data_IF_558889017891
#
_entry.id   IF_558889017891
#
_cell.length_a   1.000
_cell.length_b   1.000
_cell.length_c   1.000
_cell.angle_alpha   90.00
_cell.angle_beta   90.00
_cell.angle_gamma   90.00
#
_symmetry.space_group_name_H-M   'P 1'
#
loop_
_entity.id
_entity.type
_entity.pdbx_description
1 polymer ?
#
# COMPACT_ATOMS: atom_id res chain seq x y z
N UNK A 1 41.76 -53.56 -27.07
CA UNK A 1 42.09 -52.27 -26.62
C UNK A 1 41.89 -50.99 -26.99
N UNK A 2 40.28 -51.22 -28.38
CA UNK A 2 40.08 -49.96 -28.58
C UNK A 2 38.98 -49.41 -27.88
N UNK A 3 38.26 -50.30 -26.93
CA UNK A 3 37.01 -50.08 -26.46
C UNK A 3 36.99 -49.33 -25.13
N UNK A 4 38.20 -49.61 -24.37
CA UNK A 4 38.35 -49.17 -22.80
C UNK A 4 39.08 -47.63 -23.26
N UNK A 5 39.73 -46.85 -23.96
CA UNK A 5 39.60 -45.52 -23.93
C UNK A 5 38.53 -44.70 -24.95
N UNK A 6 37.42 -44.97 -25.18
CA UNK A 6 36.32 -44.01 -25.78
C UNK A 6 35.72 -44.15 -24.63
N UNK A 7 35.54 -44.97 -23.09
CA UNK A 7 34.34 -45.06 -22.19
C UNK A 7 35.16 -43.93 -21.25
N UNK A 8 36.55 -43.81 -21.11
CA UNK A 8 37.20 -43.16 -20.41
C UNK A 8 37.21 -41.58 -21.00
N UNK A 9 37.33 -41.03 -22.05
CA UNK A 9 37.36 -39.64 -22.54
C UNK A 9 36.00 -39.52 -22.23
N UNK A 10 34.79 -40.15 -22.65
CA UNK A 10 33.38 -39.76 -22.44
C UNK A 10 33.21 -39.34 -20.98
N UNK A 11 33.47 -40.04 -19.78
CA UNK A 11 33.29 -40.20 -18.18
C UNK A 11 34.26 -38.72 -17.95
N UNK A 12 35.10 -38.42 -18.67
CA UNK A 12 36.33 -37.16 -18.34
C UNK A 12 34.71 -35.96 -18.60
N UNK A 13 34.20 -35.89 -19.96
CA UNK A 13 33.92 -34.89 -20.71
C UNK A 13 32.33 -34.56 -19.92
N UNK A 14 32.03 -35.95 -19.45
CA UNK A 14 30.71 -35.57 -18.70
C UNK A 14 30.95 -34.91 -17.16
N UNK A 15 32.04 -35.50 -16.83
CA UNK A 15 32.62 -35.02 -15.38
C UNK A 15 32.48 -33.71 -15.34
N UNK A 16 33.55 -33.16 -16.66
CA UNK A 16 33.78 -32.02 -16.49
C UNK A 16 32.49 -30.76 -17.12
N UNK A 17 31.61 -31.29 -17.26
CA UNK A 17 30.48 -30.53 -17.78
C UNK A 17 29.55 -30.00 -16.43
N UNK A 18 29.37 -31.35 -15.59
CA UNK A 18 28.92 -31.42 -14.01
C UNK A 18 29.57 -30.71 -13.43
N UNK A 19 30.66 -30.25 -13.40
CA UNK A 19 31.64 -29.05 -12.33
C UNK A 19 31.61 -27.93 -12.99
N UNK A 20 31.27 -27.56 -14.21
CA UNK A 20 31.00 -26.35 -14.62
C UNK A 20 29.63 -25.96 -14.74
N UNK A 21 28.84 -26.99 -14.36
CA UNK A 21 27.12 -26.52 -14.26
C UNK A 21 26.94 -26.56 -12.52
N UNK A 22 27.74 -26.75 -11.68
CA UNK A 22 27.99 -26.74 -10.05
C UNK A 22 28.63 -25.38 -9.82
N UNK A 23 29.11 -24.41 -10.71
CA UNK A 23 29.78 -23.67 -10.38
C UNK A 23 29.06 -21.94 -10.17
N UNK A 24 27.95 -21.95 -11.12
CA UNK A 24 27.28 -20.93 -11.34
C UNK A 24 25.81 -20.48 -10.58
N UNK A 25 26.15 -21.49 -9.40
CA UNK A 25 24.70 -21.24 -8.46
C UNK A 25 25.41 -21.44 -6.93
N UNK A 26 26.27 -20.49 -6.43
CA UNK A 26 26.30 -19.77 -5.32
C UNK A 26 27.16 -18.20 -5.02
N UNK A 27 26.68 -17.44 -5.64
CA UNK A 27 26.54 -15.83 -5.08
C UNK A 27 25.80 -15.86 -3.87
N UNK A 28 26.08 -16.55 -3.22
CA UNK A 28 26.36 -16.26 -1.24
C UNK A 28 25.60 -14.62 -1.46
N UNK A 29 24.34 -14.41 -0.92
CA UNK A 29 23.95 -13.44 -0.67
C UNK A 29 24.28 -13.07 0.39
N UNK A 30 25.56 -12.61 0.71
CA UNK A 30 26.10 -11.92 1.63
C UNK A 30 25.13 -10.64 1.92
N UNK A 31 24.57 -10.07 3.13
CA UNK A 31 23.86 -9.70 3.70
C UNK A 31 23.58 -7.91 2.84
N UNK A 32 22.30 -7.38 2.85
CA UNK A 32 22.13 -5.83 2.06
C UNK A 32 23.37 -5.02 2.27
N UNK A 33 23.91 -4.93 3.74
CA UNK A 33 24.93 -3.87 4.71
C UNK A 33 26.06 -4.55 3.70
N UNK A 34 26.02 -5.41 3.25
CA UNK A 34 27.48 -6.05 2.59
C UNK A 34 27.53 -5.16 0.99
N UNK A 35 26.37 -5.37 0.50
CA UNK A 35 26.05 -4.54 -0.55
C UNK A 35 26.19 -3.52 -1.69
N UNK A 36 26.01 -2.46 -0.34
CA UNK A 36 26.53 -1.21 0.50
C UNK A 36 27.32 -0.82 -0.13
N UNK A 37 28.50 -1.67 0.11
CA UNK A 37 29.81 -1.25 0.02
C UNK A 37 30.45 -1.78 -1.53
N UNK A 38 29.38 -2.31 -2.51
CA UNK A 38 30.13 -2.94 -3.66
C UNK A 38 30.04 -1.23 -4.67
N UNK A 39 31.04 -1.44 -5.04
CA UNK A 39 31.75 0.01 -5.76
C UNK A 39 30.55 -0.94 -7.31
N UNK A 40 29.75 0.46 -7.82
CA UNK A 40 28.49 0.87 -8.64
C UNK A 40 28.96 1.37 -9.69
N UNK A 41 28.68 0.70 -11.17
CA UNK A 41 29.32 1.78 -12.29
C UNK A 41 28.24 1.90 -13.10
N UNK A 42 28.28 2.57 -13.75
CA UNK A 42 27.17 3.06 -14.95
C UNK A 42 26.10 3.73 -14.97
N UNK A 43 26.17 4.12 -13.12
CA UNK A 43 24.92 4.98 -12.66
C UNK A 43 25.69 6.51 -12.78
N UNK A 44 24.46 7.48 -12.64
CA UNK A 44 24.85 8.92 -12.25
C UNK A 44 23.23 9.39 -11.35
N UNK A 45 23.64 9.88 -10.19
CA UNK A 45 22.75 10.22 -9.77
C UNK A 45 22.35 11.78 -9.97
N UNK A 46 21.30 11.88 -10.12
CA UNK A 46 20.23 12.85 -10.32
C UNK A 46 18.99 14.03 -9.36
N UNK A 47 18.85 14.81 -9.31
CA UNK A 47 17.66 15.67 -8.65
C UNK A 47 16.82 16.11 -9.39
N UNK A 48 15.50 16.02 -9.24
CA UNK A 48 14.50 17.50 -9.60
C UNK A 48 14.18 17.66 -8.02
N UNK A 49 13.65 18.64 -7.81
CA UNK A 49 13.88 19.08 -6.44
C UNK A 49 12.96 21.05 -6.99
N UNK A 50 11.93 21.08 -5.75
CA UNK A 50 11.89 22.43 -5.72
C UNK A 50 12.89 23.61 -5.88
N UNK A 51 14.25 23.67 -5.60
CA UNK A 51 15.07 24.23 -5.48
C UNK A 51 15.27 25.67 -6.10
N UNK A 52 15.22 27.10 -5.70
CA UNK A 52 15.39 28.21 -6.32
C UNK A 52 16.60 28.39 -7.17
N UNK A 53 15.81 28.00 -8.52
CA UNK A 53 17.15 28.04 -9.99
C UNK A 53 18.30 29.20 -9.80
N UNK A 54 17.52 29.81 -9.25
CA UNK A 54 18.17 31.44 -8.62
C UNK A 54 19.84 31.16 -8.07
N UNK A 55 19.91 30.27 -7.13
CA UNK A 55 20.72 30.07 -6.27
C UNK A 55 20.29 31.06 -4.80
N UNK A 56 19.04 31.56 -5.08
CA UNK A 56 18.45 32.11 -3.99
C UNK A 56 17.85 30.98 -2.72
N UNK A 57 17.08 31.51 -2.26
CA UNK A 57 16.14 31.00 -0.32
C UNK A 57 14.44 30.37 -0.63
N UNK A 58 14.43 30.78 -1.93
CA UNK A 58 12.72 30.35 -2.72
C UNK A 58 13.05 28.96 -3.25
N UNK A 59 13.19 27.91 -2.18
CA UNK A 59 13.07 26.54 -2.48
C UNK A 59 11.69 25.84 -2.59
N UNK A 60 10.32 26.77 -2.84
CA UNK A 60 9.45 25.45 -3.31
C UNK A 60 8.32 26.03 -4.27
N UNK A 61 8.14 25.50 -5.01
CA UNK A 61 7.23 25.64 -5.99
C UNK A 61 6.39 26.67 -6.00
N UNK A 62 5.57 27.78 -6.75
CA UNK A 62 4.75 28.12 -7.04
C UNK A 62 3.51 28.03 -6.70
N UNK A 63 2.78 28.90 -5.79
CA UNK A 63 1.40 28.18 -5.21
C UNK A 63 0.54 27.70 -6.01
N UNK A 64 -0.20 26.71 -5.52
CA UNK A 64 -0.87 25.45 -6.17
C UNK A 64 -2.46 26.01 -5.72
N UNK A 65 -3.26 26.23 -6.60
CA UNK A 65 -4.85 27.04 -7.12
C UNK A 65 -5.48 25.69 -6.50
N UNK A 66 -7.00 25.71 -6.10
CA UNK A 66 -7.12 24.73 -6.24
C UNK A 66 -7.15 24.41 -7.97
N UNK A 67 -7.80 22.94 -8.15
CA UNK A 67 -8.24 22.35 -9.20
C UNK A 67 -6.77 22.35 -10.02
N UNK A 68 -5.78 22.70 -9.98
CA UNK A 68 -4.48 22.83 -10.76
C UNK A 68 -3.85 21.69 -10.13
N UNK A 69 -3.13 20.89 -11.82
CA UNK A 69 -2.41 19.72 -12.00
C UNK A 69 -0.73 20.78 -12.45
N UNK A 70 0.01 19.80 -12.10
CA UNK A 70 1.54 20.48 -12.32
C UNK A 70 2.31 18.84 -12.21
N UNK A 71 3.03 18.77 -13.39
CA UNK A 71 4.19 18.02 -13.52
C UNK A 71 5.36 18.54 -12.72
N UNK A 72 5.76 17.63 -11.48
CA UNK A 72 6.59 18.16 -10.48
C UNK A 72 8.17 17.89 -10.75
N UNK A 73 7.56 16.41 -12.23
CA UNK A 73 9.33 15.50 -12.81
C UNK A 73 8.94 15.47 -13.93
N UNK A 74 9.83 15.50 -14.79
CA UNK A 74 9.68 15.11 -16.37
C UNK A 74 10.81 14.74 -16.91
N UNK A 75 11.29 13.24 -16.24
CA UNK A 75 13.01 12.48 -16.93
C UNK A 75 12.44 11.97 -17.94
N UNK A 76 13.26 12.42 -18.96
CA UNK A 76 13.87 11.29 -20.30
C UNK A 76 14.83 10.68 -19.63
N UNK A 77 14.96 9.39 -20.76
CA UNK A 77 15.71 8.40 -21.03
C UNK A 77 15.66 7.13 -19.63
N UNK A 78 16.47 6.00 -19.38
CA UNK A 78 16.36 5.52 -18.40
C UNK A 78 17.01 5.41 -17.40
N UNK A 79 16.15 4.94 -16.33
CA UNK A 79 16.77 5.21 -15.12
C UNK A 79 15.88 4.46 -13.95
N UNK A 80 15.77 4.65 -12.51
CA UNK A 80 15.41 4.75 -11.54
C UNK A 80 14.74 5.51 -10.54
N UNK A 81 13.65 6.40 -10.40
CA UNK A 81 13.55 6.94 -9.10
C UNK A 81 13.89 6.05 -7.52
N UNK A 82 14.68 6.08 -6.88
CA UNK A 82 14.87 5.78 -5.71
C UNK A 82 14.62 6.53 -4.54
N UNK A 83 14.48 7.91 -4.72
CA UNK A 83 14.02 8.43 -3.42
C UNK A 83 13.21 9.84 -3.79
N UNK A 84 11.85 9.42 -3.30
CA UNK A 84 11.11 11.13 -3.09
C UNK A 84 10.87 11.25 -1.66
N UNK A 85 10.85 12.64 -1.51
CA UNK A 85 10.84 13.37 0.07
C UNK A 85 9.88 14.84 -0.74
N UNK A 86 9.25 14.52 0.50
CA UNK A 86 7.88 16.02 0.15
C UNK A 86 7.80 16.56 1.70
N UNK A 87 7.37 17.73 1.86
CA UNK A 87 6.96 18.33 2.44
C UNK A 87 5.66 19.63 1.90
N UNK A 88 4.63 20.00 2.78
CA UNK A 88 3.50 20.92 2.13
C UNK A 88 3.16 21.72 3.41
N UNK A 89 3.16 23.16 3.18
CA UNK A 89 2.83 24.17 3.91
C UNK A 89 1.47 24.95 3.20
N UNK A 90 0.40 25.27 4.11
CA UNK A 90 0.17 25.24 5.54
C UNK A 90 0.38 24.09 6.16
N UNK A 91 0.46 24.32 7.65
CA UNK A 91 0.09 23.06 8.59
C UNK A 91 -1.28 22.29 7.97
N UNK A 92 -1.11 20.74 8.18
CA UNK A 92 -2.51 20.08 7.99
C UNK A 92 -3.81 20.25 8.16
N UNK A 93 -4.01 21.14 9.65
CA UNK A 93 -5.28 21.37 9.92
C UNK A 93 -6.09 22.59 8.92
N UNK A 94 -5.58 22.93 7.88
CA UNK A 94 -5.82 23.93 6.93
C UNK A 94 -5.81 23.14 6.22
N UNK A 95 -5.30 22.04 5.54
CA UNK A 95 -4.94 21.43 3.93
C UNK A 95 -4.95 19.97 4.16
N UNK A 96 -6.09 19.65 3.20
CA UNK A 96 -6.46 18.03 3.14
C UNK A 96 -5.54 17.44 2.66
N UNK A 97 -4.78 16.29 2.88
CA UNK A 97 -3.88 15.29 2.31
C UNK A 97 -4.35 14.58 1.87
N UNK A 98 -5.57 14.30 1.68
CA UNK A 98 -6.71 13.17 0.82
C UNK A 98 -6.94 13.63 -0.14
N UNK A 99 -6.72 15.06 -0.25
CA UNK A 99 -7.27 16.33 -1.71
C UNK A 99 -6.12 16.80 -2.19
N UNK A 100 -4.69 16.48 -1.81
CA UNK A 100 -3.83 16.09 -2.80
C UNK A 100 -3.48 14.66 -3.24
N UNK A 101 -3.53 15.08 -4.64
CA UNK A 101 -3.14 13.73 -5.12
C UNK A 101 -1.99 13.04 -5.97
N UNK A 102 -1.41 12.72 -5.96
CA UNK A 102 -0.19 11.99 -6.42
C UNK A 102 -0.30 11.15 -7.80
N UNK A 103 0.39 11.46 -9.00
CA UNK A 103 0.16 10.42 -10.00
C UNK A 103 1.70 10.13 -10.58
N UNK A 104 2.12 9.14 -11.06
CA UNK A 104 3.12 8.62 -11.56
C UNK A 104 3.03 7.68 -12.45
N UNK A 105 3.58 8.44 -13.92
CA UNK A 105 3.48 7.60 -15.25
C UNK A 105 5.06 7.22 -15.17
N UNK A 106 4.86 6.17 -16.15
CA UNK A 106 6.14 5.09 -16.84
C UNK A 106 6.42 5.17 -18.43
N UNK A 107 7.25 5.56 -19.29
CA UNK A 107 7.71 5.35 -20.36
C UNK A 107 6.49 5.43 -21.28
N UNK A 108 6.19 6.78 -20.92
CA UNK A 108 5.11 7.41 -21.81
C UNK A 108 4.06 7.61 -22.15
N UNK A 109 3.61 6.24 -21.20
CA UNK A 109 1.84 5.82 -20.76
C UNK A 109 1.15 6.85 -21.01
N UNK A 110 0.08 7.10 -21.16
CA UNK A 110 -1.18 8.33 -20.95
C UNK A 110 -1.99 7.75 -19.28
N UNK A 111 -1.56 6.50 -18.83
CA UNK A 111 -2.40 6.74 -17.74
C UNK A 111 -1.98 6.44 -16.86
N UNK A 112 -1.68 6.87 -15.78
CA UNK A 112 -0.77 6.57 -14.56
C UNK A 112 -1.07 4.99 -13.95
N UNK A 113 0.33 4.44 -13.16
CA UNK A 113 0.85 3.31 -12.39
C UNK A 113 0.27 3.35 -11.20
N UNK A 114 0.80 4.66 -10.78
CA UNK A 114 0.53 5.15 -9.39
C UNK A 114 -0.79 6.36 -9.40
N UNK A 115 -1.64 5.66 -8.71
CA UNK A 115 -2.54 7.34 -7.98
C UNK A 115 -3.36 6.64 -6.79
N UNK A 116 -2.93 7.89 -5.79
CA UNK A 116 -3.02 7.60 -4.99
C UNK A 116 -3.83 9.40 -3.68
N UNK A 117 -3.84 9.87 -2.53
CA UNK A 117 -4.36 10.46 -2.30
C UNK A 117 -2.35 10.53 -1.80
N UNK A 118 -2.37 11.52 -1.78
CA UNK A 118 -0.82 12.08 -0.81
C UNK A 118 -0.50 11.58 0.74
N UNK A 119 -1.40 11.53 1.53
CA UNK A 119 -1.25 11.54 2.66
C UNK A 119 -1.04 9.95 2.95
N UNK A 120 -2.36 8.91 2.03
CA UNK A 120 -2.29 7.28 2.18
C UNK A 120 -1.46 6.95 1.37
N UNK A 121 -0.76 7.48 0.66
CA UNK A 121 0.12 6.54 -0.25
C UNK A 121 1.73 6.86 0.23
N UNK A 122 1.85 7.71 1.57
CA UNK A 122 3.33 8.15 2.57
C UNK A 122 2.36 7.39 3.68
N UNK A 123 1.34 6.60 3.95
CA UNK A 123 0.97 6.14 4.98
C UNK A 123 0.48 6.83 6.18
N UNK A 124 -0.42 8.12 5.67
CA UNK A 124 -1.25 8.95 6.54
C UNK A 124 -2.40 9.17 6.19
N UNK A 125 -3.90 7.98 7.06
CA UNK A 125 -5.22 7.93 6.62
C UNK A 125 -5.84 9.22 7.00
N UNK A 126 -7.18 9.67 6.74
CA UNK A 126 -8.10 10.55 7.31
C UNK A 126 -7.62 11.92 7.13
N UNK A 127 -6.90 12.35 6.33
CA UNK A 127 -6.09 13.83 6.75
C UNK A 127 -5.18 13.58 8.31
N UNK A 128 -5.66 12.93 9.17
CA UNK A 128 -4.49 12.90 10.19
C UNK A 128 -2.89 12.58 10.02
N UNK A 129 -2.55 12.98 11.15
CA UNK A 129 -0.91 12.99 10.96
C UNK A 129 -0.35 12.18 12.38
N UNK A 130 0.76 11.56 12.31
CA UNK A 130 1.34 10.40 12.90
C UNK A 130 2.55 10.29 12.14
N UNK A 131 3.60 9.81 13.44
CA UNK A 131 4.89 9.16 12.30
C UNK A 131 4.87 7.78 12.74
N UNK A 132 5.22 7.47 11.97
CA UNK A 132 5.65 5.95 11.69
C UNK A 132 6.87 5.63 10.57
N UNK A 133 7.58 4.74 10.78
CA UNK A 133 8.55 4.12 9.98
C UNK A 133 8.40 2.96 9.52
N UNK A 134 8.82 2.47 8.15
CA UNK A 134 9.14 1.14 7.90
C UNK A 134 10.22 1.08 6.72
N UNK A 135 10.51 -0.07 6.19
CA UNK A 135 11.80 0.31 5.02
C UNK A 135 11.38 1.03 4.19
N UNK A 136 10.12 1.02 3.23
CA UNK A 136 9.92 1.44 2.04
C UNK A 136 9.59 3.24 2.37
N UNK A 137 8.95 3.52 3.41
CA UNK A 137 8.19 4.63 3.83
C UNK A 137 8.41 4.87 4.98
N UNK A 138 8.75 6.13 5.25
CA UNK A 138 8.45 6.58 6.51
C UNK A 138 7.72 8.51 6.77
N UNK A 139 7.33 8.43 7.83
CA UNK A 139 6.84 10.17 7.64
C UNK A 139 7.45 10.37 9.42
N UNK A 140 7.59 11.95 9.66
CA UNK A 140 8.23 12.38 10.54
C UNK A 140 9.03 13.74 10.23
N UNK A 141 8.84 14.66 10.83
CA UNK A 141 9.01 14.34 12.28
C UNK A 141 7.48 15.52 12.99
N UNK A 142 7.53 15.35 14.11
CA UNK A 142 6.35 16.23 14.63
C UNK A 142 4.87 15.78 13.87
N UNK A 143 4.33 14.78 14.35
CA UNK A 143 2.68 14.54 13.31
C UNK A 143 3.64 14.08 12.27
N UNK A 144 4.55 13.81 11.49
CA UNK A 144 4.72 13.12 10.02
C UNK A 144 4.23 14.42 8.87
N UNK A 145 5.32 16.05 8.98
CA UNK A 145 5.51 16.79 7.99
C UNK A 145 6.09 16.37 7.58
N UNK A 146 7.06 15.17 7.61
CA UNK A 146 7.97 15.09 6.25
C UNK A 146 7.44 13.73 5.75
N UNK A 147 7.37 13.21 4.39
CA UNK A 147 6.82 12.30 3.77
C UNK A 147 7.85 11.44 3.01
N UNK A 148 8.48 10.64 3.38
CA UNK A 148 9.46 9.94 2.14
C UNK A 148 9.03 8.56 1.87
N UNK A 149 9.68 8.10 0.68
CA UNK A 149 9.90 7.06 0.36
C UNK A 149 10.48 6.68 -0.68
N UNK A 150 11.58 5.11 -0.29
CA UNK A 150 12.45 4.67 -1.02
C UNK A 150 12.47 3.71 -2.06
N UNK A 151 11.19 3.16 -2.25
CA UNK A 151 10.46 2.54 -3.45
C UNK A 151 11.68 2.67 -4.69
N UNK A 152 12.25 1.91 -5.01
CA UNK A 152 12.93 1.75 -5.77
C UNK A 152 11.76 1.80 -7.32
N UNK A 153 11.66 3.04 -8.26
CA UNK A 153 10.75 2.52 -9.67
C UNK A 153 11.84 3.22 -10.74
N UNK A 154 11.47 1.97 -11.73
CA UNK A 154 12.07 1.91 -12.70
C UNK A 154 11.43 2.16 -13.92
N UNK A 155 12.66 2.81 -15.19
CA UNK A 155 11.37 3.46 -15.90
C UNK A 155 12.67 3.14 -17.50
N UNK A 156 11.87 2.66 -17.85
CA UNK A 156 13.11 2.65 -19.53
C UNK A 156 13.18 3.62 -20.46
N UNK A 157 12.09 4.55 -20.47
CA UNK A 157 11.70 5.97 -21.41
C UNK A 157 11.67 6.80 -21.02
N UNK A 158 11.61 7.34 -19.89
CA UNK A 158 11.45 8.21 -18.85
C UNK A 158 9.98 7.97 -17.52
N UNK A 159 10.07 9.30 -16.70
CA UNK A 159 8.83 8.86 -15.34
C UNK A 159 8.62 10.19 -15.08
N UNK A 160 7.00 10.28 -15.35
CA UNK A 160 6.33 12.02 -15.04
C UNK A 160 5.50 11.60 -13.76
N UNK A 161 6.16 12.75 -12.60
CA UNK A 161 5.20 12.95 -11.87
C UNK A 161 4.87 13.97 -11.22
N UNK A 162 3.39 14.17 -11.42
CA UNK A 162 2.28 14.90 -11.30
C UNK A 162 1.47 15.11 -10.39
N UNK A 163 1.13 16.52 -9.49
CA UNK A 163 0.70 16.39 -8.52
C UNK A 163 -0.84 16.96 -8.48
N UNK A 164 -1.78 17.12 -8.06
CA UNK A 164 -3.24 18.03 -8.46
C UNK A 164 -3.71 18.28 -7.02
N UNK A 165 -3.86 19.31 -6.95
CA UNK A 165 -4.41 20.32 -5.69
C UNK A 165 -5.65 20.07 -5.95
N UNK A 166 -6.67 19.28 -5.73
CA UNK A 166 -8.50 18.85 -5.57
C UNK A 166 -8.69 19.42 -3.86
N UNK A 167 -7.85 19.84 -3.13
CA UNK A 167 -8.12 20.97 -1.76
C UNK A 167 -9.32 21.95 -2.18
N UNK A 168 -10.05 22.93 -1.24
CA UNK A 168 -10.81 23.96 -1.57
C UNK A 168 -9.60 25.41 -1.28
N UNK A 169 -8.26 25.07 -1.32
CA UNK A 169 -7.54 26.03 -0.78
C UNK A 169 -6.12 26.13 -1.35
N UNK A 170 -5.36 27.10 -1.19
CA UNK A 170 -4.16 26.87 -2.50
C UNK A 170 -3.19 26.34 -1.65
N UNK A 171 -2.18 25.44 -1.96
CA UNK A 171 -1.28 25.12 -1.57
C UNK A 171 0.06 26.48 -1.83
N UNK A 172 0.48 27.11 -0.35
CA UNK A 172 1.28 28.07 -0.37
C UNK A 172 2.46 28.00 -0.85
N UNK A 173 2.96 26.42 -0.76
CA UNK A 173 4.20 26.12 -0.21
C UNK A 173 4.54 24.35 -0.75
N UNK A 174 5.11 24.46 -1.55
CA UNK A 174 5.27 22.74 -1.31
C UNK A 174 6.90 22.32 -1.75
N UNK A 175 7.42 21.67 -1.16
CA UNK A 175 9.13 21.42 -1.05
C UNK A 175 8.55 19.84 -1.27
N UNK A 176 9.68 19.49 -2.50
CA UNK A 176 10.06 18.45 -2.71
C UNK A 176 11.81 17.84 -3.11
N UNK A 177 11.45 16.43 -2.71
CA UNK A 177 12.98 16.24 -3.53
C UNK A 177 12.41 14.92 -4.37
N UNK A 178 13.12 14.59 -5.72
CA UNK A 178 13.40 13.12 -6.26
C UNK A 178 13.95 12.98 -7.27
N UNK A 179 14.97 12.14 -6.58
CA UNK A 179 16.21 11.93 -6.55
C UNK A 179 16.13 9.90 -7.48
N UNK A 180 16.60 10.43 -8.62
CA UNK A 180 16.53 8.89 -9.29
C UNK A 180 18.61 8.98 -10.22
N UNK A 181 18.34 7.21 -10.56
CA UNK A 181 19.13 7.30 -10.87
C UNK A 181 19.17 7.21 -12.02
N UNK A 182 20.09 7.68 -13.60
CA UNK A 182 20.16 8.12 -14.69
C UNK A 182 21.33 6.73 -15.04
N UNK A 183 20.99 5.69 -15.64
CA UNK A 183 21.23 4.30 -16.36
C UNK A 183 21.55 4.30 -17.63
N UNK A 184 22.22 3.74 -18.23
CA UNK A 184 22.40 3.41 -20.00
C UNK A 184 21.03 2.54 -20.56
N UNK A 185 21.23 0.99 -19.35
CA UNK A 185 19.63 0.49 -19.61
C UNK A 185 19.73 -0.14 -18.19
N UNK A 186 18.53 -0.67 -17.69
CA UNK A 186 18.00 -1.36 -16.83
C UNK A 186 18.52 -2.69 -16.75
N UNK A 187 18.76 -2.69 -15.61
CA UNK A 187 19.11 -4.35 -15.22
C UNK A 187 17.47 -5.53 -16.10
N UNK A 188 18.18 -6.61 -15.89
CA UNK A 188 16.91 -7.40 -17.06
C UNK A 188 16.22 -7.67 -15.96
N UNK A 189 14.96 -8.10 -16.44
CA UNK A 189 13.55 -8.43 -15.23
C UNK A 189 13.24 -6.78 -14.21
N UNK A 190 13.78 -5.62 -14.49
CA UNK A 190 12.99 -4.82 -13.57
C UNK A 190 11.86 -4.65 -14.07
N UNK A 191 10.74 -4.70 -13.10
CA UNK A 191 9.28 -4.50 -13.35
C UNK A 191 8.92 -2.60 -13.15
N UNK A 192 8.12 -2.29 -13.35
CA UNK A 192 7.28 -1.22 -12.83
C UNK A 192 6.75 -0.79 -12.04
N UNK A 193 6.85 0.05 -11.14
CA UNK A 193 6.35 0.14 -9.77
C UNK A 193 4.90 0.92 -10.43
N UNK A 194 4.20 0.01 -9.20
CA UNK A 194 2.27 0.62 -9.05
C UNK A 194 1.97 0.68 -7.71
N UNK A 195 1.21 1.44 -7.49
CA UNK A 195 0.53 1.93 -6.43
C UNK A 195 -1.12 2.05 -6.27
N UNK A 196 -1.99 1.44 -6.05
CA UNK A 196 -3.47 1.90 -6.20
C UNK A 196 -3.85 2.43 -4.94
N UNK A 197 -4.07 3.67 -5.09
CA UNK A 197 -5.95 3.84 -3.70
C UNK A 197 -6.96 3.45 -3.90
N UNK A 198 -8.01 2.44 -2.87
CA UNK A 198 -8.99 2.08 -3.11
C UNK A 198 -9.90 2.43 -1.71
N UNK A 199 -10.61 2.69 -1.73
CA UNK A 199 -11.54 3.39 -0.64
C UNK A 199 -12.99 2.29 -0.76
N UNK A 200 -13.58 1.47 -0.02
CA UNK A 200 -15.38 1.21 -0.08
C UNK A 200 -15.82 1.08 1.45
N UNK A 201 -17.01 1.60 1.79
CA UNK A 201 -17.26 1.24 2.86
C UNK A 201 -18.37 -0.11 2.38
N UNK A 202 -17.74 -1.19 3.69
CA UNK A 202 -18.87 -2.56 3.39
C UNK A 202 -19.82 -2.62 3.51
N UNK A 203 -20.61 -3.35 3.76
CA UNK A 203 -21.85 -3.32 4.33
C UNK A 203 -21.83 -4.64 5.16
N UNK A 204 -22.48 -5.11 6.01
CA UNK A 204 -22.63 -6.14 7.17
C UNK A 204 -23.71 -7.18 6.52
N UNK A 205 -23.62 -8.32 6.46
CA UNK A 205 -24.81 -9.26 5.86
C UNK A 205 -26.09 -8.93 6.53
N UNK A 206 -27.32 -9.23 6.25
CA UNK A 206 -28.55 -8.77 5.98
C UNK A 206 -29.00 -9.15 8.02
N UNK A 207 -27.93 -10.48 8.25
CA UNK A 207 -28.35 -11.26 9.49
C UNK A 207 -27.82 -10.17 10.67
N UNK A 208 -27.12 -9.11 10.51
CA UNK A 208 -26.44 -8.02 11.31
C UNK A 208 -25.05 -8.63 11.93
N UNK A 209 -24.52 -7.57 12.40
CA UNK A 209 -23.52 -7.25 12.70
C UNK A 209 -23.40 -8.01 14.49
N UNK A 210 -22.17 -8.96 14.47
CA UNK A 210 -22.58 -9.96 15.38
C UNK A 210 -21.38 -10.14 15.69
N UNK A 211 -20.30 -9.77 16.93
CA UNK A 211 -18.77 -9.79 17.16
C UNK A 211 -18.61 -11.66 17.42
N UNK A 212 -19.84 -12.09 17.69
CA UNK A 212 -19.48 -13.19 18.08
C UNK A 212 -20.28 -13.94 16.87
N UNK A 213 -20.44 -14.13 16.01
CA UNK A 213 -20.86 -14.90 14.89
C UNK A 213 -19.91 -16.38 14.77
N UNK A 214 -18.81 -16.47 15.80
CA UNK A 214 -18.12 -17.37 15.97
C UNK A 214 -18.77 -18.84 16.96
N UNK A 215 -19.77 -18.55 17.12
CA UNK A 215 -20.97 -19.46 18.27
C UNK A 215 -21.64 -20.27 17.19
N UNK A 216 -22.09 -19.61 15.71
CA UNK A 216 -22.98 -20.63 14.85
C UNK A 216 -22.49 -21.25 13.68
N UNK A 217 -23.29 -21.81 13.10
CA UNK A 217 -23.14 -22.67 12.15
C UNK A 217 -22.77 -21.55 10.98
N UNK A 218 -21.34 -21.07 10.49
CA UNK A 218 -21.21 -20.33 10.02
C UNK A 218 -20.67 -21.14 8.31
N UNK A 219 -21.74 -20.32 7.32
CA UNK A 219 -21.26 -20.67 6.06
C UNK A 219 -19.64 -20.30 5.51
N UNK A 220 -18.88 -21.51 5.26
CA UNK A 220 -17.67 -21.29 5.02
C UNK A 220 -17.67 -19.94 3.90
N UNK A 221 -17.00 -19.10 4.24
CA UNK A 221 -17.04 -17.79 2.73
C UNK A 221 -15.89 -18.91 1.79
N UNK A 222 -15.57 -19.03 0.96
CA UNK A 222 -15.11 -19.69 -0.21
C UNK A 222 -14.97 -18.81 -1.65
N UNK A 223 -15.70 -17.90 -1.59
CA UNK A 223 -15.62 -16.60 -2.49
C UNK A 223 -15.54 -15.36 -2.36
N UNK A 224 -14.97 -14.85 -2.86
CA UNK A 224 -14.56 -13.22 -3.15
C UNK A 224 -15.74 -12.16 -3.20
N UNK A 225 -16.96 -12.57 -3.27
CA UNK A 225 -18.02 -12.04 -4.09
C UNK A 225 -17.75 -10.82 -2.76
N UNK A 226 -18.43 -10.44 -1.67
CA UNK A 226 -18.11 -9.84 -0.99
C UNK A 226 -16.69 -9.34 -0.16
N UNK A 227 -15.52 -9.88 -0.51
CA UNK A 227 -14.15 -9.43 0.14
C UNK A 227 -14.24 -7.99 -0.24
N UNK A 228 -13.69 -7.28 0.63
CA UNK A 228 -12.79 -6.33 -0.18
C UNK A 228 -11.49 -6.27 -0.78
N UNK A 229 -11.48 -6.18 -2.13
CA UNK A 229 -10.80 -5.80 -3.07
C UNK A 229 -9.32 -4.77 -2.70
N UNK A 230 -8.22 -5.07 -2.61
CA UNK A 230 -7.27 -4.51 -2.15
C UNK A 230 -5.86 -4.58 -3.58
N UNK A 231 -6.28 -5.22 -4.42
CA UNK A 231 -5.62 -5.63 -5.97
C UNK A 231 -6.33 -6.33 -6.45
N UNK A 232 -6.53 -6.18 -7.64
CA UNK A 232 -7.06 -6.83 -9.05
C UNK A 232 -6.19 -6.43 -9.95
N UNK A 233 -5.16 -6.80 -10.94
CA UNK A 233 -4.48 -7.03 -12.28
C UNK A 233 -4.07 -7.69 -13.03
N UNK A 234 -3.74 -7.43 -14.05
CA UNK A 234 -3.40 -8.49 -15.03
C UNK A 234 -2.21 -8.31 -15.81
N UNK A 235 -0.98 -9.39 -16.06
CA UNK A 235 0.51 -9.41 -16.11
C UNK A 235 1.30 -10.01 -15.74
N UNK A 236 2.27 -9.90 -15.58
CA UNK A 236 3.50 -10.59 -14.82
C UNK A 236 4.02 -9.68 -13.66
N UNK A 237 4.07 -10.24 -12.03
CA UNK A 237 4.66 -9.45 -11.29
C UNK A 237 4.67 -10.16 -9.87
N UNK A 238 4.82 -9.14 -9.02
CA UNK A 238 4.72 -9.43 -7.58
C UNK A 238 4.74 -7.97 -6.69
N UNK A 239 3.15 -8.17 -5.55
CA UNK A 239 2.92 -7.34 -4.59
C UNK A 239 3.54 -7.52 -3.85
N UNK A 240 4.23 -6.37 -3.12
CA UNK A 240 5.35 -5.71 -2.12
C UNK A 240 4.33 -5.28 -0.79
N UNK A 241 3.80 -4.55 -0.71
CA UNK A 241 2.98 -4.38 0.25
C UNK A 241 1.69 -3.33 0.29
N UNK A 242 1.37 -3.14 1.23
CA UNK A 242 -0.29 -2.50 1.58
C UNK A 242 -0.16 -1.96 2.65
N UNK A 243 -0.41 -0.51 2.74
CA UNK A 243 -1.51 0.17 3.95
C UNK A 243 -2.98 -0.17 3.98
N UNK A 244 -3.30 -0.15 5.20
CA UNK A 244 -4.94 -0.21 5.56
C UNK A 244 -5.38 0.05 6.63
N UNK A 245 -6.04 0.94 5.92
CA UNK A 245 -7.06 1.98 6.98
C UNK A 245 -8.63 1.61 7.06
N UNK A 246 -8.33 1.43 8.29
CA UNK A 246 -9.82 1.01 9.08
C UNK A 246 -10.80 1.98 9.97
N UNK A 247 -12.03 2.05 9.74
CA UNK A 247 -12.68 3.24 10.33
C UNK A 247 -14.03 2.43 11.06
N UNK A 248 -14.26 2.13 12.06
CA UNK A 248 -15.14 0.94 12.34
C UNK A 248 -16.27 1.71 13.23
N UNK A 249 -17.04 1.86 12.42
CA UNK A 249 -18.36 2.75 13.80
C UNK A 249 -18.76 1.45 14.84
N UNK A 250 -17.92 0.85 14.67
CA UNK A 250 -18.64 -0.26 16.23
C UNK A 250 -17.66 -0.46 17.07
N UNK A 251 -17.67 -0.49 18.43
CA UNK A 251 -16.44 -0.83 19.48
C UNK A 251 -15.95 -2.48 18.90
N UNK A 252 -16.19 -3.27 18.11
CA UNK A 252 -16.70 -4.36 17.69
C UNK A 252 -14.86 -4.80 17.17
N UNK A 253 -14.31 -5.82 17.65
CA UNK A 253 -13.03 -6.48 16.98
C UNK A 253 -13.28 -6.29 15.56
N UNK A 254 -12.53 -6.26 14.74
CA UNK A 254 -12.56 -6.08 13.22
C UNK A 254 -11.89 -6.92 12.47
N UNK A 255 -10.66 -7.29 13.13
CA UNK A 255 -9.82 -8.41 12.53
C UNK A 255 -9.98 -9.81 12.23
N UNK A 256 -11.24 -10.32 12.39
CA UNK A 256 -11.14 -11.94 12.24
C UNK A 256 -11.60 -12.08 10.39
N UNK A 257 -11.42 -11.06 9.70
CA UNK A 257 -11.07 -11.04 8.13
C UNK A 257 -10.27 -11.96 7.51
N UNK A 258 -10.13 -13.06 6.81
CA UNK A 258 -9.55 -13.58 6.19
C UNK A 258 -8.73 -12.87 5.19
N UNK A 259 -7.57 -12.69 4.49
CA UNK A 259 -7.16 -12.73 3.44
C UNK A 259 -7.04 -13.84 2.36
N UNK A 260 -7.53 -13.41 0.82
CA UNK A 260 -7.86 -14.48 0.16
C UNK A 260 -6.89 -13.93 -1.22
N UNK A 261 -6.18 -14.77 -1.55
CA UNK A 261 -5.10 -14.55 -3.10
C UNK A 261 -5.90 -15.18 -4.11
N UNK A 262 -6.33 -14.83 -5.18
CA UNK A 262 -6.29 -15.54 -6.17
C UNK A 262 -5.35 -15.27 -7.50
N UNK A 263 -4.32 -16.27 -7.71
CA UNK A 263 -3.15 -16.47 -8.84
C UNK A 263 -3.57 -17.17 -10.08
N UNK A 264 -2.98 -16.26 -10.51
CA UNK A 264 -2.82 -16.93 -12.19
C UNK A 264 -4.26 -17.05 -13.14
N UNK A 265 -5.57 -17.16 -12.35
CA UNK A 265 -6.87 -16.77 -12.93
C UNK A 265 -7.64 -18.46 -11.85
N UNK A 266 -6.90 -18.78 -10.76
CA UNK A 266 -7.35 -20.21 -10.29
C UNK A 266 -8.74 -19.57 -9.81
N UNK A 267 -9.70 -20.51 -9.28
CA UNK A 267 -10.99 -20.41 -9.03
C UNK A 267 -11.22 -20.31 -7.55
N UNK A 268 -10.62 -21.14 -6.93
CA UNK A 268 -10.10 -21.06 -5.46
C UNK A 268 -8.63 -20.32 -4.90
N UNK A 269 -8.65 -19.53 -4.13
CA UNK A 269 -7.30 -19.01 -3.22
C UNK A 269 -6.80 -19.78 -2.66
N UNK A 270 -5.70 -19.46 -3.78
CA UNK A 270 -4.24 -20.27 -3.38
C UNK A 270 -3.58 -19.79 -2.17
N UNK A 271 -3.65 -18.77 -1.57
CA UNK A 271 -3.35 -18.25 -0.33
C UNK A 271 -4.81 -18.02 0.65
N UNK A 272 -5.12 -18.61 1.93
CA UNK A 272 -5.73 -18.41 2.72
C UNK A 272 -5.19 -17.84 3.94
N UNK A 273 -5.41 -16.59 4.95
CA UNK A 273 -5.03 -16.41 6.12
C UNK A 273 -5.93 -16.54 7.29
N UNK A 274 -5.82 -16.11 8.13
CA UNK A 274 -6.80 -16.97 9.88
C UNK A 274 -7.04 -15.21 10.57
N UNK A 275 -7.18 -14.29 9.78
CA UNK A 275 -7.51 -13.19 10.20
C UNK A 275 -6.58 -11.53 9.75
N UNK A 276 -7.34 -10.46 9.69
CA UNK A 276 -6.31 -9.19 9.41
C UNK A 276 -5.16 -8.77 10.45
N UNK A 277 -5.34 -9.34 11.35
CA UNK A 277 -3.86 -9.14 12.48
C UNK A 277 -2.75 -10.07 12.03
N UNK A 278 -3.10 -10.95 11.53
CA UNK A 278 -2.42 -12.28 11.11
C UNK A 278 -1.79 -11.99 10.16
N UNK A 279 -2.41 -11.18 8.95
CA UNK A 279 -1.95 -11.28 7.40
C UNK A 279 -1.22 -10.02 7.50
N UNK A 280 -1.42 -8.91 8.46
CA UNK A 280 -0.34 -7.85 8.74
C UNK A 280 0.55 -8.82 9.95
N UNK A 281 0.87 -9.81 9.92
CA UNK A 281 2.10 -10.28 11.12
C UNK A 281 2.22 -10.15 12.65
N UNK A 282 0.72 -9.46 13.10
CA UNK A 282 0.20 -9.28 14.55
C UNK A 282 -0.41 -10.68 15.28
N UNK A 283 -0.68 -10.01 16.59
CA UNK A 283 -1.83 -11.24 17.07
C UNK A 283 -2.82 -10.34 18.22
N UNK A 284 -3.59 -11.38 18.45
CA UNK A 284 -4.44 -10.98 19.71
C UNK A 284 -5.04 -9.21 19.55
N UNK A 285 -5.29 -8.89 18.41
CA UNK A 285 -5.94 -7.59 18.82
C UNK A 285 -5.33 -6.10 19.50
N UNK A 286 -4.11 -6.10 18.10
CA UNK A 286 -3.45 -5.26 19.35
C UNK A 286 -3.76 -4.17 19.33
N UNK A 287 -3.56 -3.28 20.94
CA UNK A 287 -3.70 -2.17 21.05
C UNK A 287 -2.92 -0.93 21.21
N UNK A 288 -1.23 -0.84 21.28
CA UNK A 288 -0.56 -0.06 21.11
C UNK A 288 0.42 0.08 20.20
N UNK A 289 0.19 1.14 19.66
CA UNK A 289 0.97 1.82 18.53
C UNK A 289 2.29 1.35 18.04
N UNK A 290 2.82 1.23 17.05
CA UNK A 290 4.09 0.55 17.14
C UNK A 290 4.60 0.48 15.63
N UNK A 291 5.76 0.52 15.34
CA UNK A 291 6.59 0.86 13.87
C UNK A 291 7.89 -0.61 13.52
N UNK A 292 7.67 -1.79 12.68
CA UNK A 292 8.65 -2.27 12.54
C UNK A 292 8.76 -2.31 11.00
N UNK A 293 9.88 -2.47 10.70
CA UNK A 293 10.78 -2.33 9.54
C UNK A 293 9.66 -2.95 8.17
N UNK A 294 9.20 -4.01 8.51
CA UNK A 294 8.32 -4.75 7.56
C UNK A 294 6.63 -4.36 7.94
N UNK A 295 5.91 -4.30 8.95
CA UNK A 295 4.78 -4.23 9.41
C UNK A 295 4.68 -3.59 10.82
N UNK A 296 3.35 -2.76 10.72
CA UNK A 296 3.33 -2.27 12.03
C UNK A 296 1.70 -1.58 12.40
N UNK A 297 1.63 -1.03 13.44
CA UNK A 297 0.43 -0.25 13.40
C UNK A 297 0.75 0.88 14.42
N UNK A 298 1.09 2.01 13.40
CA UNK A 298 1.32 3.29 13.91
C UNK A 298 0.28 4.74 14.42
N UNK A 299 -0.54 3.75 14.07
CA UNK A 299 -2.22 4.64 14.67
C UNK A 299 -3.36 3.75 15.19
N UNK A 300 -3.97 3.47 16.45
CA UNK A 300 -4.68 2.46 17.01
C UNK A 300 -5.57 3.44 17.61
N UNK A 301 -6.52 2.73 17.95
CA UNK A 301 -7.81 3.80 18.48
C UNK A 301 -8.11 2.81 20.08
N UNK A 302 -8.07 3.46 20.94
CA UNK A 302 -8.25 2.99 21.98
C UNK A 302 -9.02 3.52 23.26
N UNK A 303 -10.10 4.29 22.94
CA UNK A 303 -11.10 4.73 23.42
C UNK A 303 -12.31 3.85 24.17
N UNK A 304 -13.16 3.30 23.15
CA UNK A 304 -13.91 2.62 23.06
C UNK A 304 -13.87 1.19 22.36
N UNK A 305 -12.59 0.10 22.81
CA UNK A 305 -12.53 -0.96 22.07
C UNK A 305 -12.19 -0.22 20.61
N UNK A 306 -12.71 -0.83 19.16
CA UNK A 306 -12.05 -0.91 18.22
C UNK A 306 -13.01 0.22 17.43
N UNK A 307 -14.08 0.99 18.31
CA UNK A 307 -14.68 2.20 17.55
C UNK A 307 -13.80 2.98 17.31
N UNK A 308 -14.04 3.46 15.60
CA UNK A 308 -12.82 4.48 15.35
C UNK A 308 -11.77 4.11 14.22
N UNK A 309 -10.49 4.74 14.19
CA UNK A 309 -9.57 4.76 13.15
C UNK A 309 -8.25 3.58 13.60
N UNK A 310 -8.28 2.93 12.65
CA UNK A 310 -6.87 2.33 12.97
C UNK A 310 -5.89 2.22 11.51
N UNK A 311 -4.82 2.50 11.42
CA UNK A 311 -3.81 1.66 10.73
C UNK A 311 -3.17 1.05 10.71
N UNK A 312 -3.32 0.23 9.65
CA UNK A 312 -2.02 -1.16 9.92
C UNK A 312 -1.43 -1.27 8.36
N UNK A 313 0.14 -1.34 8.16
CA UNK A 313 0.66 -1.77 7.39
C UNK A 313 1.62 -3.17 7.07
N UNK A 314 1.54 -3.58 5.82
CA UNK A 314 3.24 -4.67 5.88
C UNK A 314 3.31 -4.66 4.37
N UNK A 315 4.64 -4.83 4.50
CA UNK A 315 5.58 -4.99 3.36
C UNK A 315 6.45 -5.90 3.37
N UNK A 316 6.31 -6.76 1.83
CA UNK A 316 6.26 -7.98 1.63
C UNK A 316 7.92 -8.12 0.86
N UNK A 317 8.75 -7.71 1.46
CA UNK A 317 10.43 -7.20 1.43
C UNK A 317 10.70 -9.13 1.16
N UNK A 318 10.70 -9.69 2.00
CA UNK A 318 11.35 -11.12 1.51
C UNK A 318 10.21 -12.19 1.13
N UNK A 319 9.15 -12.10 1.06
CA UNK A 319 7.89 -12.76 1.09
C UNK A 319 7.19 -12.28 -0.02
N UNK A 320 7.63 -11.47 -1.37
CA UNK A 320 6.69 -10.85 -2.22
C UNK A 320 5.77 -11.92 -2.70
N UNK A 321 4.53 -11.49 -2.82
CA UNK A 321 3.92 -12.68 -3.79
C UNK A 321 3.57 -12.48 -5.38
N UNK A 322 4.21 -13.38 -5.80
CA UNK A 322 4.57 -13.49 -7.39
C UNK A 322 3.05 -14.34 -8.18
N UNK A 323 2.85 -13.64 -9.10
CA UNK A 323 1.78 -13.79 -10.43
C UNK A 323 2.44 -13.95 -12.12
N UNK A 324 2.30 -14.76 -12.51
CA UNK A 324 2.83 -14.90 -13.74
C UNK A 324 1.88 -14.02 -15.01
N UNK A 325 0.79 -14.38 -14.69
CA UNK A 325 -0.70 -13.54 -15.55
C UNK A 325 -1.67 -12.92 -15.20
N UNK A 326 -1.61 -12.85 -13.54
CA UNK A 326 -2.92 -11.83 -12.86
C UNK A 326 -2.85 -12.47 -11.32
N UNK A 327 -3.28 -11.38 -10.49
CA UNK A 327 -3.15 -11.73 -9.51
C UNK A 327 -4.83 -10.61 -8.97
N UNK A 328 -5.58 -11.84 -7.74
CA UNK A 328 -6.67 -10.30 -7.15
C UNK A 328 -6.36 -11.17 -5.22
N UNK A 329 -6.01 -9.90 -5.02
CA UNK A 329 -5.75 -9.96 -3.33
C UNK A 329 -7.38 -9.50 -2.63
N UNK A 330 -7.68 -10.15 -1.82
CA UNK A 330 -9.02 -9.53 -1.06
C UNK A 330 -8.63 -9.65 0.15
N UNK A 331 -9.91 -9.18 1.11
CA UNK A 331 -9.51 -9.48 2.57
C UNK A 331 -11.20 -9.68 3.03
N UNK A 332 -11.44 -10.30 3.92
CA UNK A 332 -12.67 -10.15 4.20
C UNK A 332 -13.22 -8.85 5.62
N UNK A 333 -14.27 -8.49 6.04
CA UNK A 333 -14.71 -7.36 6.51
C UNK A 333 -15.28 -7.85 7.88
N UNK A 334 -14.79 -8.24 9.10
CA UNK A 334 -14.59 -9.03 9.90
C UNK A 334 -15.20 -10.48 9.46
N UNK A 335 -15.12 -11.53 10.50
CA UNK A 335 -14.97 -12.84 10.16
C UNK A 335 -16.50 -13.04 9.11
N UNK A 336 -16.30 -14.05 7.86
CA UNK A 336 -17.52 -13.89 7.16
C UNK A 336 -18.30 -12.48 6.31
N UNK A 337 -17.25 -11.40 6.10
CA UNK A 337 -17.51 -10.44 6.21
C UNK A 337 -19.37 -9.68 6.92
N UNK A 338 -19.16 -9.75 7.80
CA UNK A 338 -20.12 -9.61 9.14
C UNK A 338 -19.93 -8.17 9.63
N UNK A 339 -18.82 -7.27 8.88
CA UNK A 339 -18.95 -6.01 9.93
C UNK A 339 -19.26 -4.95 8.44
N UNK A 340 -20.08 -3.95 9.31
CA UNK A 340 -19.62 -2.40 7.96
C UNK A 340 -18.28 -2.21 8.60
N UNK A 341 -18.15 -1.29 7.91
CA UNK A 341 -16.08 -0.94 8.19
C UNK A 341 -16.55 0.03 6.91
N UNK A 342 -15.65 1.51 6.74
CA UNK A 342 -15.41 2.12 6.28
C UNK A 342 -13.73 1.99 6.01
N UNK A 343 -13.13 0.99 4.81
CA UNK A 343 -12.11 0.59 4.41
C UNK A 343 -11.23 1.27 3.57
N UNK A 344 -9.78 1.93 3.25
CA UNK A 344 -9.10 2.34 2.57
C UNK A 344 -7.89 2.14 2.67
N UNK A 345 -7.11 1.07 1.33
CA UNK A 345 -5.76 0.91 1.43
C UNK A 345 -5.02 1.62 0.26
N UNK A 346 -3.69 1.57 0.13
CA UNK A 346 -2.83 1.97 -0.60
C UNK A 346 -1.84 0.44 -1.06
N UNK A 347 -2.54 -0.26 -2.36
CA UNK A 347 -1.55 -1.36 -2.49
C UNK A 347 0.00 -1.17 -3.30
N UNK A 348 0.70 -1.53 -2.91
CA UNK A 348 2.21 -1.54 -3.91
C UNK A 348 2.46 -2.61 -4.55
N UNK A 349 2.94 -2.99 -5.55
CA UNK A 349 3.36 -3.76 -6.66
C UNK A 349 4.34 -3.47 -7.80
N UNK A 350 4.88 -4.39 -8.43
CA UNK A 350 5.90 -4.74 -9.26
C UNK A 350 5.08 -5.20 -10.50
N UNK A 351 5.12 -4.64 -11.92
CA UNK A 351 4.84 -5.43 -12.97
C UNK A 351 5.90 -5.24 -14.17
N UNK A 352 5.59 -6.20 -14.76
CA UNK A 352 6.50 -6.14 -16.29
C UNK A 352 6.11 -5.14 -17.45
N UNK A 353 5.47 -4.30 -17.46
CA UNK A 353 4.96 -3.20 -17.90
C UNK A 353 3.68 -2.90 -17.10
N UNK A 354 3.69 -1.16 -17.56
CA UNK A 354 2.84 -0.46 -17.20
C UNK A 354 1.39 -0.56 -17.43
N UNK A 355 0.47 -0.65 -16.57
CA UNK A 355 -0.81 -1.09 -16.82
C UNK A 355 -1.78 0.27 -15.95
N UNK A 356 -2.93 0.24 -16.63
CA UNK A 356 -4.02 0.98 -16.42
C UNK A 356 -4.36 0.68 -15.06
N UNK A 357 -4.35 1.23 -13.60
CA UNK A 357 -5.24 1.11 -12.73
C UNK A 357 -6.58 1.07 -12.74
N UNK A 358 -7.47 -0.02 -11.82
CA UNK A 358 -9.08 0.18 -11.82
C UNK A 358 -9.02 1.97 -11.02
N UNK A 359 -10.18 2.33 -11.65
CA UNK A 359 -10.83 3.65 -11.26
C UNK A 359 -10.74 4.10 -10.04
N UNK A 360 -9.86 5.27 -9.76
CA UNK A 360 -9.54 5.74 -8.84
C UNK A 360 -10.52 6.57 -7.69
N UNK A 361 -11.06 6.76 -6.51
CA UNK A 361 -12.70 6.73 -5.98
C UNK A 361 -12.40 8.63 -5.71
N UNK A 362 -13.64 8.85 -6.22
CA UNK A 362 -13.78 10.19 -6.21
C UNK A 362 -13.47 10.85 -5.03
N UNK A 363 -13.44 12.34 -5.02
CA UNK A 363 -12.72 13.22 -4.16
C UNK A 363 -14.37 12.73 -2.54
N UNK A 364 -15.55 12.56 -2.89
CA UNK A 364 -16.85 12.63 -2.39
C UNK A 364 -16.45 11.54 -1.30
N UNK A 365 -15.85 10.26 -2.42
CA UNK A 365 -16.13 8.89 -1.61
C UNK A 365 -15.08 8.77 -1.00
N UNK A 366 -13.85 9.52 -1.03
CA UNK A 366 -12.82 9.46 -0.26
C UNK A 366 -13.22 10.60 1.30
N UNK A 367 -13.57 11.36 1.28
CA UNK A 367 -14.20 11.79 2.00
C UNK A 367 -14.17 11.02 3.57
N UNK A 368 -13.23 11.55 4.47
CA UNK A 368 -13.29 10.90 6.07
C UNK A 368 -14.81 11.32 6.58
N UNK A 369 -15.29 9.49 6.99
CA UNK A 369 -16.15 9.64 7.66
C UNK A 369 -16.34 10.37 9.31
N UNK A 370 -17.12 11.44 9.99
CA UNK A 370 -16.86 12.37 11.36
C UNK A 370 -16.27 10.69 11.84
N UNK A 371 -15.73 11.12 13.35
CA UNK A 371 -15.76 9.93 14.64
C UNK A 371 -17.47 9.92 15.23
N UNK A 372 -17.50 8.86 15.64
CA UNK A 372 -18.74 8.27 16.47
C UNK A 372 -18.19 8.28 17.72
N UNK A 373 -18.80 8.87 18.57
CA UNK A 373 -18.91 8.97 19.71
C UNK A 373 -19.85 8.37 20.53
N UNK A 374 -19.65 8.22 21.92
CA UNK A 374 -20.61 7.30 22.31
C UNK A 374 -21.78 7.75 23.12
N UNK A 375 -22.00 9.24 23.16
CA UNK A 375 -22.99 10.22 22.59
C UNK A 375 -23.81 10.03 21.40
N UNK A 376 -23.43 9.66 20.49
CA UNK A 376 -24.12 9.39 19.30
C UNK A 376 -24.53 7.78 19.46
N UNK A 377 -24.09 6.77 19.61
CA UNK A 377 -24.64 5.54 20.02
C UNK A 377 -25.78 5.53 20.85
N UNK A 378 -25.54 6.39 21.94
CA UNK A 378 -26.74 6.37 22.87
C UNK A 378 -27.78 7.56 22.03
N UNK A 379 -27.73 8.44 21.52
CA UNK A 379 -28.91 9.01 20.30
C UNK A 379 -29.50 7.58 19.56
N UNK A 380 -28.50 7.08 19.19
CA UNK A 380 -29.07 6.20 18.00
C UNK A 380 -29.55 4.71 18.88
N UNK A 381 -29.51 4.70 19.68
CA UNK A 381 -30.11 3.42 20.41
C UNK A 381 -31.49 4.30 21.37
N UNK A 382 -31.74 5.36 21.60
CA UNK A 382 -32.68 5.72 22.04
C UNK A 382 -33.65 5.91 20.66
N UNK A 383 -33.41 6.42 19.59
CA UNK A 383 -33.95 6.67 18.24
C UNK A 383 -34.71 5.59 17.94
N UNK A 384 -34.11 4.37 17.63
CA UNK A 384 -33.99 2.85 17.88
C UNK A 384 -35.08 2.47 18.50
N UNK A 385 -35.02 2.58 19.94
CA UNK A 385 -36.19 2.16 20.99
C UNK A 385 -37.73 2.69 20.80
N UNK A 386 -37.33 4.03 20.50
CA UNK A 386 -38.82 5.05 19.76
C UNK A 386 -39.53 4.33 19.20
N UNK A 387 -38.40 4.17 18.01
CA UNK A 387 -38.85 3.30 15.90
C UNK A 387 -39.58 2.15 16.54
N UNK A 388 -38.95 1.66 17.64
CA UNK A 388 -39.85 0.30 18.06
C UNK A 388 -40.81 0.01 18.96
N UNK A 389 -41.46 1.44 19.02
CA UNK A 389 -42.84 1.38 20.17
C UNK A 389 -42.10 1.53 21.73
N UNK A 390 -40.71 1.57 21.80
CA UNK A 390 -39.98 1.18 23.86
C UNK A 390 -40.49 0.07 24.12
N UNK A 391 -40.50 -0.92 23.21
CA UNK A 391 -40.73 -2.29 24.10
C UNK A 391 -40.23 -2.86 25.10
N UNK A 392 -40.78 -3.15 26.86
CA UNK A 392 -39.24 -3.36 27.36
C UNK A 392 -38.73 -4.88 27.49
N UNK A 393 -39.81 -5.43 26.39
CA UNK A 393 -39.46 -7.29 26.27
C UNK A 393 -38.25 -7.26 25.67
N UNK A 394 -38.10 -6.26 24.50
CA UNK A 394 -36.52 -6.61 23.91
C UNK A 394 -35.16 -5.67 24.17
N UNK A 395 -35.25 -5.24 25.65
CA UNK A 395 -34.26 -4.22 26.15
C UNK A 395 -33.85 -5.16 27.35
N UNK A 396 -35.01 -5.35 28.30
CA UNK A 396 -34.47 -5.17 29.41
C UNK A 396 -35.19 -3.98 30.37
N UNK A 397 -34.97 -3.99 31.72
CA UNK A 397 -35.50 -2.89 32.56
C UNK A 397 -33.70 -1.64 32.38
N UNK A 398 -33.28 -1.29 31.31
CA UNK A 398 -32.06 -0.55 31.15
C UNK A 398 -32.98 0.79 31.38
#
# INVERSE_FOLDING_TARGET
MREKHTILKTGLLLMGVMLALSTSAQKESIGEMFELAKMKSGMKNRRISSTDPTGGNRDHLEPFKPGEKRTIADIKGTGAINHIWITIAPPPNELSRNDIIIRMYWDGNEYPSVESPIGPFFGQGWDERYNYASLPLSVGPENGTGMSSYFTMPFEKGARVEIENQTGQTINAFYFYIDYLEMKQLPEDMGRFHAWYNHTLSEALPEGETEWALTGEQKPNTEEARNYVFIDTKGKGHFVGINYYVHSPTPMWYGEGDDMWFIDGEKSPSLIGTGTEDFFNTSWCPKEPFSHPHFGYPRVNNDVGWLGRTHVYRFFINDPIFFESAVKGTIETGHNNNLTLDLSTVAYWYQDAAVMLPEAPTKEQRKPKPFINHMDMHRWRDAWRKAKGNDPQLWGNE
#
